data_IF_163121752855
#
_entry.id   IF_163121752855
#
_cell.length_a   1.000
_cell.length_b   1.000
_cell.length_c   1.000
_cell.angle_alpha   90.00
_cell.angle_beta   90.00
_cell.angle_gamma   90.00
#
_symmetry.space_group_name_H-M   'P 1'
#
loop_
_entity.id
_entity.type
_entity.pdbx_description
1 polymer ?
#
# COMPACT_ATOMS: atom_id res chain seq x y z
N UNK A 1 28.50 41.39 3.63
CA UNK A 1 28.61 39.88 4.88
C UNK A 1 27.73 38.67 4.04
N UNK A 2 28.55 38.14 3.35
CA UNK A 2 27.65 37.37 2.57
C UNK A 2 26.38 35.81 3.78
N UNK A 3 25.71 35.68 3.46
CA UNK A 3 24.44 35.29 4.49
C UNK A 3 25.42 33.96 3.18
N UNK A 4 25.70 33.33 4.50
CA UNK A 4 25.85 31.66 4.22
C UNK A 4 24.53 30.44 3.81
N UNK A 5 24.13 30.52 2.70
CA UNK A 5 23.00 29.74 2.78
C UNK A 5 22.89 28.09 2.64
N UNK A 6 22.40 27.81 3.50
CA UNK A 6 22.74 26.39 3.59
C UNK A 6 21.71 25.50 3.24
N UNK A 7 21.47 24.54 1.92
CA UNK A 7 21.12 23.78 1.70
C UNK A 7 20.52 21.99 2.39
N UNK A 8 19.62 22.08 3.26
CA UNK A 8 19.04 21.18 3.54
C UNK A 8 17.76 20.26 3.35
N UNK A 9 18.00 18.82 3.89
CA UNK A 9 16.80 18.87 3.92
C UNK A 9 15.97 18.44 4.92
N UNK A 10 14.78 17.97 4.81
CA UNK A 10 13.58 18.24 6.03
C UNK A 10 13.85 17.29 7.04
N UNK A 11 14.48 16.51 7.06
CA UNK A 11 15.03 15.59 8.11
C UNK A 11 16.11 16.22 8.95
N UNK A 12 17.62 16.53 7.76
CA UNK A 12 18.47 17.65 8.87
C UNK A 12 18.23 18.62 9.23
N UNK A 13 16.96 19.44 8.87
CA UNK A 13 16.28 20.22 9.41
C UNK A 13 15.66 20.18 10.53
N UNK A 14 14.64 19.10 10.82
CA UNK A 14 13.99 18.71 11.80
C UNK A 14 15.58 18.38 12.91
N UNK A 15 16.55 18.00 12.63
CA UNK A 15 17.75 17.38 13.57
C UNK A 15 18.38 18.84 14.29
N UNK A 16 18.48 19.30 13.13
CA UNK A 16 19.13 20.78 13.49
C UNK A 16 18.41 21.93 14.56
N UNK A 17 17.03 21.82 14.16
CA UNK A 17 16.31 22.23 15.15
C UNK A 17 15.31 21.64 16.11
N UNK A 18 15.83 20.55 16.25
CA UNK A 18 15.15 19.51 17.23
C UNK A 18 13.85 19.39 17.67
N UNK A 19 13.19 19.54 16.18
CA UNK A 19 11.71 19.71 15.91
C UNK A 19 10.96 18.45 15.48
N UNK A 20 9.90 17.91 15.07
CA UNK A 20 9.42 16.71 13.98
C UNK A 20 9.99 17.09 12.62
N UNK A 21 9.66 16.00 11.91
CA UNK A 21 10.08 16.34 10.76
C UNK A 21 8.94 16.68 9.80
N UNK A 22 7.81 16.45 10.57
CA UNK A 22 6.75 17.16 10.33
C UNK A 22 6.59 18.64 10.51
N UNK A 23 6.83 19.21 11.40
CA UNK A 23 7.15 20.55 12.53
C UNK A 23 8.21 21.40 11.12
N UNK A 24 9.36 20.28 10.81
CA UNK A 24 10.04 21.16 10.06
C UNK A 24 9.57 21.48 8.12
N UNK A 25 8.98 20.19 8.12
CA UNK A 25 8.25 20.90 6.77
C UNK A 25 7.14 21.72 7.09
N UNK A 26 6.56 21.91 7.68
CA UNK A 26 5.05 23.39 8.16
C UNK A 26 6.06 24.52 8.26
N UNK A 27 7.27 24.45 9.35
CA UNK A 27 7.92 25.72 9.30
C UNK A 27 8.81 25.87 8.28
N UNK A 28 8.81 25.01 6.92
CA UNK A 28 9.45 25.52 5.91
C UNK A 28 8.30 26.42 5.03
N UNK A 29 7.36 25.44 4.81
CA UNK A 29 6.19 26.15 4.18
C UNK A 29 5.58 27.55 4.99
N UNK A 30 5.66 27.51 5.87
CA UNK A 30 5.32 28.96 6.52
C UNK A 30 6.36 30.05 6.28
N UNK A 31 7.88 29.79 5.93
CA UNK A 31 8.79 30.27 5.91
C UNK A 31 9.22 30.93 4.43
N UNK A 32 8.99 29.80 3.99
CA UNK A 32 8.75 30.15 1.66
C UNK A 32 7.51 31.17 1.78
N UNK A 33 6.17 30.81 2.47
CA UNK A 33 5.48 31.67 2.38
C UNK A 33 5.71 33.57 2.56
N UNK A 34 6.44 33.49 3.71
CA UNK A 34 7.40 35.00 3.78
C UNK A 34 8.59 34.97 2.99
N UNK A 35 9.01 34.41 2.06
CA UNK A 35 9.71 34.55 1.26
C UNK A 35 11.23 34.71 1.89
N UNK A 36 11.40 34.12 2.90
CA UNK A 36 12.31 34.02 4.18
C UNK A 36 13.65 32.66 3.45
N UNK A 37 12.63 31.74 3.29
CA UNK A 37 13.38 30.63 3.18
C UNK A 37 12.79 29.62 1.52
N UNK A 38 13.24 29.48 0.52
CA UNK A 38 13.36 28.77 -0.70
C UNK A 38 13.11 27.08 -0.91
N UNK A 39 12.50 26.47 -0.59
CA UNK A 39 11.93 25.41 -1.42
C UNK A 39 12.70 25.28 -3.04
N UNK A 40 13.51 23.75 -2.66
CA UNK A 40 13.57 23.43 -4.05
C UNK A 40 13.07 22.09 -4.48
N UNK A 41 12.16 21.56 -4.70
CA UNK A 41 11.43 20.24 -5.37
C UNK A 41 11.97 19.40 -5.87
N UNK A 42 12.15 18.35 -5.52
CA UNK A 42 12.58 17.04 -6.05
C UNK A 42 12.08 17.12 -7.45
N UNK A 43 12.89 16.72 -8.70
CA UNK A 43 12.07 16.68 -10.30
C UNK A 43 11.92 14.98 -9.86
N UNK A 44 11.64 14.04 -9.31
CA UNK A 44 11.10 13.05 -9.30
C UNK A 44 10.23 12.61 -7.74
N UNK A 45 8.86 12.27 -7.76
CA UNK A 45 8.01 11.99 -6.45
C UNK A 45 9.09 11.06 -5.47
N UNK A 46 10.52 10.49 -5.88
CA UNK A 46 11.37 10.05 -4.87
C UNK A 46 12.36 10.76 -4.79
N UNK A 47 12.64 12.18 -4.93
CA UNK A 47 13.36 12.89 -4.99
C UNK A 47 13.45 13.33 -3.32
N UNK A 48 14.68 13.65 -2.64
CA UNK A 48 14.37 14.43 -1.23
C UNK A 48 14.67 16.18 -1.85
N UNK A 49 13.39 16.52 -1.04
CA UNK A 49 13.03 17.82 -1.25
C UNK A 49 14.20 19.29 -0.53
N UNK A 50 14.95 19.86 -0.94
CA UNK A 50 15.55 20.72 -0.45
C UNK A 50 14.96 21.92 0.13
N UNK A 51 15.43 22.64 1.07
CA UNK A 51 15.01 23.74 1.56
C UNK A 51 16.26 24.88 1.84
N UNK A 52 16.54 25.88 0.88
CA UNK A 52 17.46 26.82 1.08
C UNK A 52 17.02 27.70 2.59
N UNK A 53 18.29 27.93 2.91
CA UNK A 53 17.86 28.28 4.37
C UNK A 53 18.88 29.98 4.53
N UNK A 54 18.71 30.70 5.52
CA UNK A 54 20.44 31.39 5.62
C UNK A 54 20.60 31.24 6.94
N UNK A 55 21.99 31.11 6.82
CA UNK A 55 22.37 30.38 8.47
C UNK A 55 22.28 30.74 9.47
N UNK A 56 21.89 32.06 9.31
CA UNK A 56 21.46 33.31 10.16
C UNK A 56 20.09 32.53 11.25
N UNK A 57 19.25 32.36 10.36
CA UNK A 57 17.76 31.36 10.59
C UNK A 57 18.08 30.01 11.61
N UNK A 58 19.15 29.26 11.53
CA UNK A 58 19.50 28.21 12.02
C UNK A 58 20.30 28.47 13.46
N UNK A 59 20.68 29.41 14.00
CA UNK A 59 21.48 29.59 15.10
C UNK A 59 20.45 30.50 16.01
N UNK A 60 19.55 31.10 15.25
CA UNK A 60 18.53 31.53 15.98
C UNK A 60 18.09 31.11 17.55
N UNK A 61 18.16 31.36 18.75
CA UNK A 61 17.82 30.48 19.94
C UNK A 61 15.72 30.48 19.92
N UNK A 62 15.27 29.60 19.83
CA UNK A 62 13.89 29.50 19.70
C UNK A 62 13.99 30.15 20.91
N UNK A 63 12.92 31.36 20.21
CA UNK A 63 12.64 32.10 21.71
C UNK A 63 11.79 31.69 23.04
N UNK A 64 12.87 31.81 23.88
CA UNK A 64 12.27 31.01 25.62
C UNK A 64 10.67 31.75 25.75
N UNK A 65 9.76 31.28 26.05
CA UNK A 65 8.75 31.40 26.31
C UNK A 65 8.45 33.19 26.58
N UNK A 66 8.30 34.22 25.82
CA UNK A 66 8.11 35.61 25.39
C UNK A 66 6.83 35.99 26.85
N UNK A 67 6.94 36.21 27.80
CA UNK A 67 5.93 36.87 28.20
C UNK A 67 4.61 37.36 27.87
N UNK A 68 3.62 36.71 27.88
CA UNK A 68 2.50 37.22 27.04
C UNK A 68 2.45 38.92 27.35
N UNK A 69 2.16 39.67 25.84
CA UNK A 69 1.68 41.13 25.99
C UNK A 69 0.46 41.20 26.48
N UNK A 70 0.28 41.23 27.93
CA UNK A 70 -1.18 41.92 28.43
C UNK A 70 -1.64 42.65 27.05
N UNK A 71 -2.44 42.45 26.37
CA UNK A 71 -3.87 42.80 25.61
C UNK A 71 -4.50 43.78 26.64
N UNK A 72 -4.37 44.97 26.71
CA UNK A 72 -5.02 46.17 26.86
C UNK A 72 -5.36 46.47 25.71
N UNK A 73 -6.79 46.01 25.55
CA UNK A 73 -7.41 46.30 24.35
C UNK A 73 -8.57 45.78 23.72
N UNK A 74 -9.34 47.08 24.54
CA UNK A 74 -11.04 46.72 24.63
C UNK A 74 -12.32 45.43 24.26
N UNK A 75 -12.89 45.35 25.64
CA UNK A 75 -14.44 44.39 24.84
C UNK A 75 -14.89 44.97 23.90
N UNK A 76 -14.39 44.01 22.77
CA UNK A 76 -15.36 43.72 21.73
C UNK A 76 -16.36 42.76 21.89
N UNK A 77 -17.54 42.77 22.60
CA UNK A 77 -18.47 41.53 22.43
C UNK A 77 -18.36 41.06 21.05
N UNK A 78 -17.66 39.88 21.05
CA UNK A 78 -17.16 38.87 20.20
C UNK A 78 -17.77 37.75 20.92
N UNK A 79 -19.10 37.10 20.74
CA UNK A 79 -19.95 36.46 20.84
C UNK A 79 -19.05 35.21 20.83
N UNK A 80 -18.67 34.56 21.81
CA UNK A 80 -17.92 33.33 22.32
C UNK A 80 -18.93 32.43 21.00
N UNK A 81 -18.55 31.81 19.81
CA UNK A 81 -19.22 30.47 19.26
C UNK A 81 -19.62 28.85 20.83
N UNK A 82 -21.08 29.28 20.65
CA UNK A 82 -21.19 28.00 21.98
C UNK A 82 -20.71 26.88 22.13
N UNK A 83 -20.02 27.05 23.31
CA UNK A 83 -19.56 25.45 23.72
C UNK A 83 -20.23 24.18 23.01
N UNK A 84 -21.18 24.44 22.95
CA UNK A 84 -21.84 23.21 22.06
C UNK A 84 -21.76 23.22 20.89
N UNK A 85 -21.31 23.92 19.89
CA UNK A 85 -20.72 23.94 18.47
C UNK A 85 -19.89 23.17 18.49
N UNK A 86 -18.76 23.58 19.31
CA UNK A 86 -17.63 22.91 19.15
C UNK A 86 -17.50 21.24 19.49
N UNK A 87 -18.52 21.08 20.66
CA UNK A 87 -18.78 19.43 20.85
C UNK A 87 -19.35 18.93 19.77
N UNK A 88 -20.59 19.37 19.11
CA UNK A 88 -21.22 19.19 18.06
C UNK A 88 -20.08 18.69 16.86
N UNK A 89 -19.16 19.58 16.37
CA UNK A 89 -17.84 19.56 15.41
C UNK A 89 -17.05 18.01 16.12
N UNK A 90 -16.79 18.47 17.41
CA UNK A 90 -16.15 16.97 17.71
C UNK A 90 -16.90 15.34 17.11
N UNK A 91 -18.32 15.86 17.90
CA UNK A 91 -19.14 14.05 18.08
C UNK A 91 -19.13 14.11 16.26
N UNK A 92 -19.17 14.97 15.29
CA UNK A 92 -19.21 14.77 13.65
C UNK A 92 -18.19 13.81 13.20
N UNK A 93 -16.93 14.77 13.53
CA UNK A 93 -15.85 14.25 13.55
C UNK A 93 -15.34 12.78 13.92
N UNK A 94 -15.62 12.52 15.10
CA UNK A 94 -15.62 11.13 15.81
C UNK A 94 -16.90 10.17 15.07
N UNK A 95 -17.56 10.45 14.86
CA UNK A 95 -19.19 9.86 13.76
C UNK A 95 -18.30 9.24 12.58
N UNK A 96 -18.09 10.46 11.45
CA UNK A 96 -16.96 9.94 10.61
C UNK A 96 -16.04 9.18 10.41
N UNK A 97 -14.94 9.43 11.62
CA UNK A 97 -14.17 8.16 11.66
C UNK A 97 -13.91 6.98 11.84
N UNK A 98 -15.72 7.06 12.85
CA UNK A 98 -16.27 5.25 12.83
C UNK A 98 -16.92 4.66 11.92
N UNK A 99 -17.63 5.75 10.83
CA UNK A 99 -18.14 5.18 9.88
C UNK A 99 -16.89 5.14 8.93
N UNK A 100 -15.31 5.47 8.99
CA UNK A 100 -14.66 5.30 7.91
C UNK A 100 -13.94 3.86 8.26
N UNK A 101 -13.83 3.83 9.34
CA UNK A 101 -13.38 2.39 10.05
C UNK A 101 -14.24 1.25 10.05
N UNK A 102 -15.19 1.29 10.42
CA UNK A 102 -16.16 0.43 9.58
C UNK A 102 -16.27 -0.25 8.41
N UNK A 103 -16.40 1.34 7.21
CA UNK A 103 -15.98 0.78 5.67
C UNK A 103 -15.06 0.49 5.93
N UNK A 104 -13.82 0.82 6.06
CA UNK A 104 -12.51 -0.30 5.73
C UNK A 104 -12.50 -1.42 6.45
N UNK A 105 -13.32 -2.29 7.36
CA UNK A 105 -13.16 -3.07 8.09
C UNK A 105 -14.45 -4.32 6.98
N UNK A 106 -15.32 -3.42 6.57
CA UNK A 106 -16.61 -4.23 5.29
C UNK A 106 -15.41 -4.84 3.96
N UNK A 107 -14.65 -3.43 3.76
CA UNK A 107 -13.87 -3.70 2.59
C UNK A 107 -12.84 -4.74 2.80
N UNK A 108 -12.06 -4.86 3.86
CA UNK A 108 -11.27 -5.96 3.95
C UNK A 108 -11.83 -7.16 4.00
N UNK A 109 -13.09 -7.10 4.60
CA UNK A 109 -13.68 -8.77 4.95
C UNK A 109 -14.17 -9.05 3.77
N UNK A 110 -14.51 -8.12 2.74
CA UNK A 110 -15.10 -8.38 1.32
C UNK A 110 -13.65 -8.85 0.39
N UNK A 111 -12.30 -8.12 0.26
CA UNK A 111 -11.06 -8.47 -0.14
C UNK A 111 -10.66 -9.98 0.70
N UNK A 112 -10.84 -10.12 1.87
CA UNK A 112 -10.21 -11.54 2.24
C UNK A 112 -11.07 -12.23 1.55
N UNK A 113 -12.34 -12.21 1.31
CA UNK A 113 -13.40 -13.32 1.01
C UNK A 113 -13.23 -13.75 -0.66
N UNK A 114 -13.14 -13.00 -1.57
CA UNK A 114 -12.92 -12.75 -2.97
C UNK A 114 -11.65 -13.51 -2.92
N UNK A 115 -10.82 -13.47 -2.22
CA UNK A 115 -9.09 -13.49 -2.15
C UNK A 115 -9.13 -15.15 -1.98
N UNK A 116 -10.20 -15.70 -0.78
CA UNK A 116 -10.45 -17.28 -0.97
C UNK A 116 -10.94 -17.72 -1.39
N UNK A 117 -11.97 -17.01 -2.25
CA UNK A 117 -12.44 -17.26 -3.43
C UNK A 117 -11.76 -17.81 -4.32
N UNK A 118 -10.90 -16.97 -4.71
CA UNK A 118 -10.18 -17.33 -6.02
C UNK A 118 -8.70 -18.31 -5.64
N UNK A 119 -8.84 -18.54 -4.13
CA UNK A 119 -7.79 -20.01 -4.18
C UNK A 119 -8.64 -21.15 -3.85
N UNK A 120 -9.81 -21.34 -4.03
CA UNK A 120 -10.29 -22.46 -4.12
C UNK A 120 -10.33 -22.45 -4.87
N UNK A 121 -10.94 -21.45 -6.16
CA UNK A 121 -10.82 -21.96 -7.50
C UNK A 121 -9.57 -22.31 -7.85
N UNK A 122 -8.86 -21.74 -8.03
CA UNK A 122 -7.12 -22.21 -7.99
C UNK A 122 -6.83 -23.42 -8.02
N UNK A 123 -7.06 -24.22 -6.49
CA UNK A 123 -7.18 -25.28 -5.63
C UNK A 123 -8.04 -26.19 -6.69
N UNK A 124 -9.01 -26.08 -6.93
CA UNK A 124 -10.33 -26.77 -8.13
C UNK A 124 -9.54 -27.18 -9.52
N UNK A 125 -9.00 -26.16 -10.00
CA UNK A 125 -8.19 -26.04 -11.27
C UNK A 125 -7.34 -27.30 -11.40
N UNK A 126 -6.17 -27.10 -10.17
CA UNK A 126 -5.44 -28.44 -10.10
C UNK A 126 -5.75 -29.18 -10.00
N UNK A 127 -6.55 -29.44 -8.79
CA UNK A 127 -7.52 -30.58 -8.70
C UNK A 127 -7.91 -31.28 -10.04
N UNK A 128 -8.90 -30.80 -11.12
CA UNK A 128 -9.31 -30.61 -12.42
C UNK A 128 -8.34 -31.07 -13.13
N UNK A 129 -6.77 -30.70 -13.54
CA UNK A 129 -5.91 -30.93 -14.02
C UNK A 129 -5.14 -32.15 -13.96
N UNK A 130 -5.05 -32.51 -12.01
CA UNK A 130 -4.46 -33.82 -12.09
C UNK A 130 -5.42 -34.97 -12.78
N UNK A 131 -6.87 -34.52 -12.08
CA UNK A 131 -7.45 -35.87 -12.37
C UNK A 131 -7.25 -36.61 -14.11
N UNK A 132 -7.20 -34.87 -14.83
CA UNK A 132 -7.74 -35.19 -16.24
C UNK A 132 -6.31 -35.90 -17.02
N UNK A 133 -4.93 -35.52 -16.08
CA UNK A 133 -3.67 -35.94 -16.47
C UNK A 133 -3.57 -37.68 -16.05
N UNK A 134 -4.32 -38.02 -14.79
CA UNK A 134 -4.16 -39.50 -14.25
C UNK A 134 -5.44 -40.25 -15.50
N UNK A 135 -6.35 -39.41 -15.68
CA UNK A 135 -7.27 -40.56 -16.34
C UNK A 135 -6.73 -40.58 -17.88
N UNK A 136 -5.91 -39.63 -18.72
CA UNK A 136 -5.08 -40.00 -19.52
C UNK A 136 -4.09 -40.98 -19.15
N UNK A 137 -3.44 -40.75 -18.57
CA UNK A 137 -2.45 -41.80 -18.35
C UNK A 137 -3.18 -43.11 -18.27
N UNK A 138 -4.48 -43.32 -17.67
CA UNK A 138 -5.20 -44.85 -17.64
C UNK A 138 -5.90 -45.33 -18.77
N UNK A 139 -5.99 -43.91 -19.39
CA UNK A 139 -6.43 -44.26 -21.34
C UNK A 139 -5.42 -44.94 -21.73
N UNK A 140 -3.91 -44.59 -21.90
CA UNK A 140 -3.36 -44.48 -22.92
C UNK A 140 -2.65 -46.22 -21.99
N UNK A 141 -2.66 -46.56 -20.97
CA UNK A 141 -2.53 -47.98 -20.47
C UNK A 141 -3.11 -48.55 -21.05
N UNK A 142 -4.93 -48.63 -20.39
CA UNK A 142 -5.59 -49.29 -21.46
C UNK A 142 -6.00 -49.65 -22.70
N UNK A 143 -5.11 -48.47 -23.87
CA UNK A 143 -4.87 -48.70 -25.16
C UNK A 143 -4.11 -49.73 -25.43
N UNK A 144 -2.79 -49.94 -24.95
CA UNK A 144 -1.67 -50.61 -24.90
C UNK A 144 -2.35 -52.09 -24.52
N UNK A 145 -3.04 -51.79 -23.55
CA UNK A 145 -3.47 -53.43 -22.76
C UNK A 145 -4.70 -54.29 -24.09
N UNK A 146 -5.61 -52.97 -24.74
CA UNK A 146 -6.37 -53.57 -25.70
C UNK A 146 -5.81 -54.18 -27.05
N UNK A 147 -4.92 -53.39 -27.36
CA UNK A 147 -3.49 -53.60 -28.60
C UNK A 147 -3.05 -55.46 -27.88
N UNK A 148 -2.99 -55.40 -26.85
CA UNK A 148 -2.61 -56.78 -27.05
C UNK A 148 -2.78 -58.12 -26.84
N UNK A 149 -4.32 -57.28 -25.78
CA UNK A 149 -5.10 -58.51 -25.95
C UNK A 149 -5.73 -58.79 -27.19
N UNK A 150 -5.63 -57.75 -28.11
CA UNK A 150 -6.37 -57.90 -29.32
C UNK A 150 -5.49 -58.89 -30.77
N UNK A 151 -4.04 -58.30 -30.27
CA UNK A 151 -3.19 -59.03 -31.00
C UNK A 151 -3.30 -60.62 -30.61
N UNK A 152 -3.07 -61.35 -29.70
CA UNK A 152 -3.28 -62.08 -28.32
C UNK A 152 -4.57 -63.30 -29.20
N UNK A 153 -5.50 -62.18 -29.24
CA UNK A 153 -6.96 -62.99 -29.75
C UNK A 153 -6.61 -63.43 -31.21
N UNK A 154 -6.18 -62.48 -31.70
CA UNK A 154 -6.07 -62.92 -33.51
C UNK A 154 -4.80 -64.04 -33.69
N UNK A 155 -3.76 -64.07 -32.83
CA UNK A 155 -3.27 -65.46 -32.64
C UNK A 155 -3.66 -66.50 -32.48
N UNK A 156 -4.13 -66.55 -31.27
CA UNK A 156 -5.15 -67.83 -30.77
C UNK A 156 -6.09 -68.09 -32.15
N UNK A 157 -6.85 -67.33 -32.72
CA UNK A 157 -7.80 -67.05 -34.00
C UNK A 157 -7.19 -67.88 -35.18
N UNK A 158 -5.74 -67.66 -35.46
CA UNK A 158 -5.20 -68.26 -36.68
C UNK A 158 -5.24 -69.58 -36.17
N UNK A 159 -5.70 -70.33 -37.98
CA UNK A 159 -5.41 -71.86 -37.86
C UNK A 159 -4.10 -72.04 -38.46
N UNK A 160 -3.94 -73.72 -37.90
CA UNK A 160 -2.87 -74.07 -37.72
C UNK A 160 -2.30 -74.02 -38.90
N UNK A 161 -2.21 -74.44 -40.46
CA UNK A 161 -1.87 -73.54 -41.73
C UNK A 161 -1.05 -72.31 -41.00
N UNK A 162 -1.53 -71.03 -41.37
CA UNK A 162 -1.98 -69.74 -40.70
C UNK A 162 -0.57 -69.24 -40.42
N UNK A 163 -0.44 -70.15 -38.51
CA UNK A 163 0.91 -70.47 -37.75
C UNK A 163 1.97 -70.78 -38.10
N UNK A 164 1.71 -71.65 -39.29
CA UNK A 164 3.07 -72.70 -40.05
C UNK A 164 3.50 -71.50 -41.44
N UNK A 165 3.07 -70.97 -41.58
CA UNK A 165 3.24 -69.95 -43.35
C UNK A 165 3.47 -68.70 -42.96
N UNK A 166 3.13 -67.72 -41.63
CA UNK A 166 3.16 -66.77 -41.20
C UNK A 166 2.04 -65.91 -42.00
N UNK A 167 1.26 -66.35 -43.25
CA UNK A 167 0.00 -65.83 -43.88
C UNK A 167 -1.21 -66.01 -42.90
#
# INVERSE_FOLDING_TARGET
>A
MTEEVLQLGYRELADRLSISPDAARMKAKRAAKSGRWRIIPGNHPSDRVLVEIPAADLNAPERVGGEHPERVGKRTEGRTPDRTEADAITGQMVAALQSAQDRIRELTDQLTEEKDRHRETAMGLVQAETVQANAALEIDRLQVTIAELQADLQAARRSWWQRLTGR
#
